data_IF_892007347017
#
_entry.id   IF_892007347017
#
_cell.length_a   1.000
_cell.length_b   1.000
_cell.length_c   1.000
_cell.angle_alpha   90.00
_cell.angle_beta   90.00
_cell.angle_gamma   90.00
#
_symmetry.space_group_name_H-M   'P 1'
#
loop_
_entity.id
_entity.type
_entity.pdbx_description
1 polymer ?
#
# COMPACT_ATOMS: atom_id res chain seq x y z
N UNK A 1 -43.40 -28.30 7.97
CA UNK A 1 -41.98 -28.54 8.07
C UNK A 1 -41.81 -27.32 7.58
N UNK A 2 -40.95 -26.96 8.52
CA UNK A 2 -40.17 -25.48 8.63
C UNK A 2 -38.49 -25.83 8.11
N UNK A 3 -37.83 -24.47 7.38
CA UNK A 3 -36.76 -24.26 7.68
C UNK A 3 -36.11 -25.16 6.14
N UNK A 4 -35.13 -24.74 5.00
CA UNK A 4 -33.99 -24.04 5.26
C UNK A 4 -33.72 -23.04 4.40
N UNK A 5 -33.91 -21.38 4.64
CA UNK A 5 -33.23 -20.69 3.51
C UNK A 5 -31.68 -20.45 4.19
N UNK A 6 -30.55 -20.41 3.54
CA UNK A 6 -29.14 -19.55 4.09
C UNK A 6 -29.14 -18.87 2.62
N UNK A 7 -29.74 -17.47 3.66
CA UNK A 7 -29.44 -16.60 2.60
C UNK A 7 -27.92 -15.66 1.93
N UNK A 8 -28.04 -15.60 0.87
CA UNK A 8 -26.07 -14.97 0.72
C UNK A 8 -26.60 -13.70 0.31
N UNK A 9 -26.19 -13.39 1.91
CA UNK A 9 -25.89 -12.25 1.84
C UNK A 9 -25.08 -12.37 3.59
N UNK A 10 -23.35 -11.70 3.22
CA UNK A 10 -23.24 -10.97 4.28
C UNK A 10 -21.40 -10.98 4.49
N UNK A 11 -21.35 -10.78 3.00
CA UNK A 11 -19.76 -9.90 3.24
C UNK A 11 -19.76 -8.25 2.14
N UNK A 12 -20.83 -7.56 2.74
CA UNK A 12 -20.73 -6.33 1.76
C UNK A 12 -19.55 -5.60 2.33
N UNK A 13 -18.99 -5.48 0.98
CA UNK A 13 -17.29 -5.29 1.17
C UNK A 13 -17.40 -3.34 1.42
N UNK A 14 -17.06 -3.27 2.86
CA UNK A 14 -16.74 -2.05 3.57
C UNK A 14 -16.61 -0.95 3.06
N UNK A 15 -17.69 -0.04 2.23
CA UNK A 15 -17.32 1.21 1.98
C UNK A 15 -16.36 1.59 2.84
N UNK A 16 -14.73 1.39 2.18
CA UNK A 16 -13.41 1.73 3.12
C UNK A 16 -13.71 3.67 2.51
N UNK A 17 -14.11 4.02 3.56
CA UNK A 17 -13.94 5.76 3.41
C UNK A 17 -12.69 5.82 2.62
N UNK A 18 -13.00 7.06 1.39
CA UNK A 18 -12.09 7.29 0.92
C UNK A 18 -10.91 8.36 1.41
N UNK A 19 -10.70 8.37 2.32
CA UNK A 19 -9.49 8.84 3.66
C UNK A 19 -8.17 8.06 3.04
N UNK A 20 -7.26 8.49 2.68
CA UNK A 20 -6.03 8.37 2.26
C UNK A 20 -5.22 7.96 3.54
N UNK A 21 -4.68 6.77 3.58
CA UNK A 21 -4.09 6.63 5.23
C UNK A 21 -2.85 7.49 5.30
N UNK A 22 -2.51 8.36 6.21
CA UNK A 22 -0.97 8.32 6.50
C UNK A 22 -0.40 7.51 6.51
N UNK A 23 -0.21 6.35 7.28
CA UNK A 23 0.96 4.85 7.21
C UNK A 23 0.22 4.19 7.47
N UNK A 24 0.53 2.93 6.69
CA UNK A 24 0.08 1.82 6.55
C UNK A 24 1.04 0.41 7.32
N UNK A 25 0.55 -0.64 7.08
CA UNK A 25 1.22 -1.52 7.78
C UNK A 25 1.81 -2.18 6.72
N UNK A 26 3.05 -3.11 7.02
CA UNK A 26 3.93 -3.82 6.40
C UNK A 26 3.06 -4.74 5.26
N UNK A 27 2.30 -5.63 5.39
CA UNK A 27 1.60 -6.29 4.34
C UNK A 27 0.92 -5.09 3.44
N UNK A 28 -0.09 -4.26 4.19
CA UNK A 28 -0.77 -2.92 2.95
C UNK A 28 0.78 -2.44 1.89
N UNK A 29 1.89 -1.96 2.75
CA UNK A 29 2.70 -1.18 1.95
C UNK A 29 3.08 -2.28 0.65
N UNK A 30 3.62 -3.31 1.18
CA UNK A 30 3.66 -4.26 0.34
C UNK A 30 2.72 -4.65 -0.97
N UNK A 31 1.22 -4.93 -0.33
CA UNK A 31 0.00 -4.80 -1.33
C UNK A 31 -0.03 -3.26 -2.38
N UNK A 32 0.20 -2.83 -1.91
CA UNK A 32 0.12 -1.44 -2.80
C UNK A 32 0.91 -1.14 -3.53
N UNK A 33 2.18 -1.55 -3.14
CA UNK A 33 3.56 -1.14 -4.36
C UNK A 33 3.82 -2.93 -5.25
N UNK A 34 3.02 -3.91 -5.01
CA UNK A 34 2.86 -5.28 -5.77
C UNK A 34 4.69 -5.74 -5.35
N UNK A 35 5.14 -5.43 -4.14
CA UNK A 35 6.37 -6.30 -3.50
C UNK A 35 6.36 -7.32 -2.69
N UNK A 36 7.11 -8.06 -2.49
CA UNK A 36 7.77 -8.64 -1.30
C UNK A 36 8.01 -8.70 0.13
N UNK A 37 7.51 -8.71 1.31
CA UNK A 37 7.87 -8.43 2.29
C UNK A 37 9.66 -7.72 2.59
N UNK A 38 10.02 -9.27 2.02
CA UNK A 38 12.20 -9.44 1.76
C UNK A 38 12.24 -7.82 1.36
N UNK A 39 11.80 -7.73 -0.08
CA UNK A 39 12.09 -6.43 -0.98
C UNK A 39 11.77 -5.32 0.16
N UNK A 40 10.58 -5.15 0.53
CA UNK A 40 10.01 -4.12 1.46
C UNK A 40 10.84 -4.12 2.73
N UNK A 41 11.31 -4.62 3.24
CA UNK A 41 12.38 -4.52 4.55
C UNK A 41 14.00 -4.76 3.74
N UNK A 42 14.55 -5.09 2.82
CA UNK A 42 15.69 -4.23 2.03
C UNK A 42 15.37 -2.77 1.88
N UNK A 43 14.52 -1.97 1.17
CA UNK A 43 14.24 -0.56 0.83
C UNK A 43 14.23 0.19 2.27
N UNK A 44 13.53 -0.73 3.27
CA UNK A 44 13.45 -0.02 4.59
C UNK A 44 14.78 0.11 4.90
N UNK A 45 15.93 -0.73 4.99
CA UNK A 45 17.35 -0.84 5.69
C UNK A 45 18.46 0.00 4.89
N UNK A 46 18.09 0.53 3.41
CA UNK A 46 18.57 1.19 2.79
C UNK A 46 18.25 2.44 2.66
N UNK A 47 16.98 2.62 3.70
CA UNK A 47 16.65 3.90 4.14
C UNK A 47 15.41 4.60 2.75
N UNK A 48 15.64 3.91 1.88
CA UNK A 48 14.51 4.03 0.56
C UNK A 48 13.08 4.37 1.23
N UNK A 49 12.53 3.64 2.20
CA UNK A 49 11.38 3.56 2.48
C UNK A 49 11.50 3.92 4.49
N UNK A 50 10.81 4.85 4.63
CA UNK A 50 10.51 5.28 5.98
C UNK A 50 9.47 4.81 6.94
N UNK A 51 9.73 4.67 7.70
CA UNK A 51 8.81 3.65 8.99
C UNK A 51 8.43 4.55 10.33
N UNK A 52 7.75 4.07 10.84
CA UNK A 52 7.73 5.01 12.20
C UNK A 52 7.32 3.33 13.11
N UNK A 53 7.63 3.24 14.30
CA UNK A 53 7.36 2.27 15.55
C UNK A 53 6.02 2.66 16.22
N UNK A 54 4.84 1.89 16.21
CA UNK A 54 3.47 2.36 16.88
C UNK A 54 3.94 1.03 17.80
N UNK A 55 4.23 1.56 19.21
CA UNK A 55 3.97 0.27 20.33
C UNK A 55 4.96 -1.34 19.42
N UNK A 56 4.81 -1.79 19.09
CA UNK A 56 4.72 -3.25 18.97
C UNK A 56 4.62 -3.11 17.03
N UNK A 57 3.71 -2.11 16.47
CA UNK A 57 3.60 -2.33 15.71
C UNK A 57 4.79 -1.67 14.51
N UNK A 58 4.92 -1.95 13.33
CA UNK A 58 5.87 -1.21 12.39
C UNK A 58 4.69 -0.23 11.31
N UNK A 59 4.69 1.20 10.99
CA UNK A 59 4.10 1.36 10.30
C UNK A 59 4.97 2.59 9.18
N UNK A 60 4.65 2.35 7.90
CA UNK A 60 5.18 2.56 6.49
C UNK A 60 4.48 3.64 6.22
N UNK A 61 5.27 4.66 5.99
CA UNK A 61 4.88 6.11 5.71
C UNK A 61 4.27 6.21 4.21
N UNK A 62 3.08 6.72 4.16
CA UNK A 62 2.44 7.04 2.64
C UNK A 62 3.21 7.29 1.33
N UNK A 63 3.76 8.56 2.81
CA UNK A 63 4.83 9.76 1.48
C UNK A 63 5.79 8.92 1.08
N UNK A 64 6.51 8.33 1.94
CA UNK A 64 7.69 7.66 1.70
C UNK A 64 7.57 6.70 0.55
N UNK A 65 6.46 6.23 0.49
CA UNK A 65 6.55 5.10 -0.55
C UNK A 65 6.14 6.17 -1.91
N UNK A 66 5.37 6.51 -2.11
CA UNK A 66 5.29 7.91 -3.26
C UNK A 66 6.31 8.78 -4.05
N UNK A 67 7.41 8.91 -3.01
CA UNK A 67 8.29 9.68 -2.90
C UNK A 67 9.39 8.30 -3.70
N UNK A 68 9.79 7.39 -3.01
CA UNK A 68 10.03 6.49 -3.95
C UNK A 68 9.67 5.56 -5.16
N UNK A 69 8.17 6.23 -5.26
CA UNK A 69 7.83 5.48 -7.09
C UNK A 69 7.99 6.92 -7.92
N UNK A 70 8.28 8.19 -7.42
CA UNK A 70 8.28 9.27 -8.43
C UNK A 70 10.19 9.29 -8.52
N UNK A 71 10.90 8.83 -7.49
CA UNK A 71 12.02 8.93 -7.98
C UNK A 71 12.33 7.76 -8.63
N UNK A 72 11.94 6.70 -9.07
CA UNK A 72 12.18 5.76 -9.68
C UNK A 72 11.16 5.76 -11.50
N UNK A 73 10.19 6.75 -11.43
CA UNK A 73 9.81 7.14 -12.56
C UNK A 73 10.45 7.86 -13.97
N UNK A 74 11.51 8.64 -12.86
CA UNK A 74 12.49 9.18 -14.28
C UNK A 74 13.67 8.00 -14.48
N UNK A 75 13.51 7.51 -14.87
CA UNK A 75 13.80 6.09 -16.06
C UNK A 75 12.59 6.54 -17.38
N UNK A 76 11.74 6.77 -17.23
CA UNK A 76 11.14 7.05 -18.34
C UNK A 76 10.63 8.20 -18.79
N UNK A 77 12.09 8.85 -19.18
CA UNK A 77 12.11 10.15 -20.25
C UNK A 77 11.83 9.99 -21.49
N UNK A 78 10.16 10.24 -21.42
CA UNK A 78 9.60 10.45 -22.62
C UNK A 78 9.91 11.71 -23.27
N UNK A 79 11.19 12.06 -23.26
CA UNK A 79 11.50 13.17 -24.47
C UNK A 79 11.36 13.03 -25.39
N UNK A 80 10.05 13.16 -25.65
CA UNK A 80 9.79 13.40 -26.93
C UNK A 80 8.01 13.94 -27.69
N UNK A 81 7.56 14.90 -28.16
CA UNK A 81 6.94 15.11 -28.72
C UNK A 81 5.29 15.96 -27.96
N UNK A 82 5.03 17.24 -28.30
CA UNK A 82 4.93 18.53 -29.22
C UNK A 82 5.26 19.74 -29.28
N UNK A 83 5.95 20.04 -29.91
CA UNK A 83 6.05 22.13 -30.36
C UNK A 83 6.18 22.89 -28.93
#
# INVERSE_FOLDING_TARGET
MSISGDNDQRASPKRRTDIEPIAMRVPEACRYLGIGRSTLYVLIGEGEIEFIKLGSSTLVLTESLKSLVERRRDGFDDSENVK
#
